data_IF_543113366180
#
_entry.id   IF_543113366180
#
_cell.length_a   1.000
_cell.length_b   1.000
_cell.length_c   1.000
_cell.angle_alpha   90.00
_cell.angle_beta   90.00
_cell.angle_gamma   90.00
#
_symmetry.space_group_name_H-M   'P 1'
#
loop_
_entity.id
_entity.type
_entity.pdbx_description
1 polymer ?
#
# COMPACT_ATOMS: atom_id res chain seq x y z
N UNK A 1 -11.18 -8.85 -18.72
CA UNK A 1 -11.00 -9.27 -17.70
C UNK A 1 -11.16 -7.79 -16.92
N UNK A 2 -10.90 -7.89 -15.52
CA UNK A 2 -10.96 -7.07 -14.26
C UNK A 2 -10.04 -6.26 -14.78
N UNK A 3 -8.95 -5.88 -15.01
CA UNK A 3 -7.73 -5.19 -15.85
C UNK A 3 -8.63 -4.07 -17.34
N UNK A 4 -9.30 -4.89 -17.89
CA UNK A 4 -9.98 -4.35 -19.08
C UNK A 4 -11.17 -3.27 -18.68
N UNK A 5 -11.80 -3.85 -18.37
CA UNK A 5 -13.21 -2.79 -17.51
C UNK A 5 -12.71 -1.87 -16.99
N UNK A 6 -11.74 -1.82 -15.86
CA UNK A 6 -11.33 -0.58 -15.47
C UNK A 6 -10.37 0.29 -16.44
N UNK A 7 -9.51 -0.07 -17.13
CA UNK A 7 -8.95 0.19 -17.94
C UNK A 7 -9.97 0.95 -19.12
N UNK A 8 -10.58 0.03 -19.53
CA UNK A 8 -12.02 0.88 -20.58
C UNK A 8 -12.39 1.81 -19.88
N UNK A 9 -13.04 2.13 -18.66
CA UNK A 9 -13.58 3.13 -17.90
C UNK A 9 -12.84 4.52 -17.82
N UNK A 10 -11.64 4.40 -17.47
CA UNK A 10 -10.62 5.03 -17.25
C UNK A 10 -10.03 5.78 -18.50
N UNK A 11 -9.86 4.76 -19.75
CA UNK A 11 -10.04 5.21 -21.22
C UNK A 11 -11.40 6.09 -21.53
N UNK A 12 -12.66 5.86 -20.70
CA UNK A 12 -13.72 7.09 -21.15
C UNK A 12 -13.74 8.32 -20.02
N UNK A 13 -11.82 8.50 -20.17
CA UNK A 13 -11.70 9.82 -19.63
C UNK A 13 -12.67 11.11 -20.57
N UNK A 14 -12.88 11.47 -21.64
CA UNK A 14 -13.06 12.29 -22.43
C UNK A 14 -14.96 12.33 -22.48
N UNK A 15 -15.21 10.96 -22.46
CA UNK A 15 -17.32 10.71 -21.64
C UNK A 15 -17.42 11.34 -20.65
N UNK A 16 -16.35 11.27 -19.36
CA UNK A 16 -16.35 11.60 -17.93
C UNK A 16 -16.14 13.33 -17.85
N UNK A 17 -15.25 13.71 -18.61
CA UNK A 17 -14.89 14.73 -19.01
C UNK A 17 -16.28 16.15 -19.21
N UNK A 18 -16.69 15.42 -20.63
CA UNK A 18 -18.21 16.13 -21.09
C UNK A 18 -19.37 16.11 -20.63
N UNK A 19 -19.41 14.10 -19.55
CA UNK A 19 -20.85 14.09 -19.11
C UNK A 19 -21.11 14.73 -17.45
N UNK A 20 -19.91 14.94 -17.26
CA UNK A 20 -19.90 15.63 -16.29
C UNK A 20 -20.28 17.36 -15.95
N UNK A 21 -20.22 18.04 -17.34
CA UNK A 21 -20.10 19.22 -17.19
C UNK A 21 -18.87 20.06 -17.39
N UNK A 22 -18.45 18.98 -16.90
CA UNK A 22 -16.26 19.38 -16.67
C UNK A 22 -16.21 19.86 -18.07
N UNK A 23 -16.80 20.19 -19.06
CA UNK A 23 -16.46 20.82 -20.35
C UNK A 23 -15.43 21.68 -20.03
N UNK A 24 -14.09 21.58 -19.49
CA UNK A 24 -12.93 22.46 -20.13
C UNK A 24 -13.14 22.69 -21.44
N UNK A 25 -13.96 23.38 -22.44
CA UNK A 25 -13.53 23.54 -23.27
C UNK A 25 -12.23 24.55 -23.34
N UNK A 26 -10.93 23.23 -23.92
CA UNK A 26 -10.04 24.29 -23.99
C UNK A 26 -9.24 25.27 -23.63
N UNK A 27 -10.17 25.63 -21.74
CA UNK A 27 -9.86 26.91 -21.06
C UNK A 27 -8.51 26.19 -19.93
N UNK A 28 -7.62 26.95 -20.19
CA UNK A 28 -6.46 26.98 -19.16
C UNK A 28 -7.07 26.63 -17.58
N UNK A 29 -6.94 25.68 -16.77
CA UNK A 29 -7.41 25.72 -15.53
C UNK A 29 -7.78 26.94 -14.74
N UNK A 30 -8.82 27.38 -14.28
CA UNK A 30 -9.52 28.49 -13.86
C UNK A 30 -8.81 28.89 -12.75
N UNK A 31 -8.60 27.99 -11.66
CA UNK A 31 -8.21 28.07 -10.48
C UNK A 31 -7.34 26.69 -9.68
N UNK A 32 -6.92 26.46 -8.93
CA UNK A 32 -6.63 25.45 -8.25
C UNK A 32 -7.54 24.30 -7.75
N UNK A 33 -8.54 23.94 -8.10
CA UNK A 33 -9.41 23.29 -7.82
C UNK A 33 -9.46 22.29 -9.44
N UNK A 34 -9.71 23.26 -10.39
CA UNK A 34 -9.91 22.47 -11.57
C UNK A 34 -8.66 22.21 -12.15
N UNK A 35 -7.39 22.90 -11.64
CA UNK A 35 -6.48 21.98 -12.02
C UNK A 35 -5.83 21.08 -11.07
N UNK A 36 -5.94 20.82 -10.20
CA UNK A 36 -5.77 19.50 -8.95
C UNK A 36 -6.89 18.11 -9.51
N UNK A 37 -8.24 18.38 -9.81
CA UNK A 37 -8.88 17.64 -10.86
C UNK A 37 -9.05 17.08 -11.71
N UNK A 38 -8.26 17.89 -12.46
CA UNK A 38 -7.57 17.47 -13.98
C UNK A 38 -6.51 16.59 -13.97
N UNK A 39 -5.57 17.20 -12.35
CA UNK A 39 -4.26 16.09 -12.55
C UNK A 39 -4.46 14.61 -11.90
N UNK A 40 -5.99 15.13 -11.36
CA UNK A 40 -6.31 13.62 -10.68
C UNK A 40 -6.41 12.67 -11.67
N UNK A 41 -7.19 13.25 -12.83
CA UNK A 41 -8.06 12.35 -13.66
C UNK A 41 -7.17 11.97 -14.86
N UNK A 42 -5.89 12.96 -14.59
CA UNK A 42 -5.35 12.89 -16.01
C UNK A 42 -3.64 11.86 -15.32
N UNK A 43 -3.54 11.08 -14.30
CA UNK A 43 -2.89 9.71 -13.69
C UNK A 43 -3.25 8.60 -14.64
N UNK A 44 -2.82 8.09 -15.28
CA UNK A 44 -2.95 7.23 -16.07
C UNK A 44 -2.19 5.44 -15.90
N UNK A 45 -3.21 4.81 -15.36
CA UNK A 45 -3.35 3.72 -14.92
C UNK A 45 -2.56 2.50 -15.68
N UNK A 46 -1.92 3.06 -16.62
CA UNK A 46 -1.07 2.45 -17.65
C UNK A 46 0.51 2.23 -16.96
N UNK A 47 0.69 3.72 -16.55
CA UNK A 47 1.97 3.84 -15.72
C UNK A 47 1.91 2.98 -14.59
N UNK A 48 0.89 2.20 -14.40
CA UNK A 48 1.32 1.34 -13.02
C UNK A 48 1.16 -0.31 -13.40
N UNK A 49 0.79 0.17 -14.68
CA UNK A 49 1.26 -1.70 -15.12
C UNK A 49 2.67 -2.71 -14.73
N UNK A 50 2.51 -3.77 -13.87
CA UNK A 50 3.70 -4.39 -13.68
C UNK A 50 3.87 -5.72 -14.44
N UNK A 51 5.39 -5.92 -14.52
CA UNK A 51 6.16 -6.60 -15.75
C UNK A 51 5.53 -8.29 -15.84
N UNK A 52 4.50 -8.59 -15.04
CA UNK A 52 3.25 -9.52 -14.73
C UNK A 52 1.98 -9.64 -15.04
N UNK A 53 1.69 -8.11 -15.90
CA UNK A 53 0.52 -7.80 -16.57
C UNK A 53 -0.58 -7.11 -15.48
N UNK A 54 0.40 -7.60 -13.92
CA UNK A 54 -0.95 -6.40 -13.01
C UNK A 54 -0.75 -5.51 -13.05
N UNK A 55 -1.73 -4.59 -12.22
CA UNK A 55 -1.36 -2.91 -11.98
C UNK A 55 -1.41 -2.92 -10.36
N UNK A 56 -0.22 -1.92 -10.15
CA UNK A 56 0.03 -1.26 -8.85
C UNK A 56 -1.12 -0.48 -8.72
N UNK A 57 -2.40 -0.37 -8.02
CA UNK A 57 -3.36 0.08 -8.15
C UNK A 57 -3.05 1.02 -6.65
N UNK A 58 -2.27 0.52 -5.70
CA UNK A 58 -1.62 1.46 -4.64
C UNK A 58 -0.88 2.52 -4.97
N UNK A 59 -0.25 2.39 -6.17
CA UNK A 59 0.84 3.38 -6.59
C UNK A 59 0.15 4.62 -7.76
N UNK A 60 -1.52 3.74 -8.27
CA UNK A 60 -1.88 5.01 -9.00
C UNK A 60 -2.70 5.38 -8.28
N UNK A 61 -3.49 5.24 -7.41
CA UNK A 61 -4.08 5.70 -5.88
C UNK A 61 -3.34 7.10 -5.35
N UNK A 62 -2.17 6.75 -4.68
CA UNK A 62 -1.38 7.94 -4.50
C UNK A 62 -1.24 8.53 -5.03
N UNK A 63 -0.90 8.31 -6.40
CA UNK A 63 -0.66 9.58 -7.68
C UNK A 63 -2.03 10.30 -7.92
N UNK A 64 -2.69 10.01 -7.42
CA UNK A 64 -4.23 10.58 -7.46
C UNK A 64 -4.40 11.35 -6.23
N UNK A 65 -3.92 10.83 -5.76
CA UNK A 65 -4.27 11.54 -3.83
C UNK A 65 -3.14 12.56 -3.94
N UNK A 66 -2.32 12.52 -4.58
CA UNK A 66 -0.58 13.73 -4.84
C UNK A 66 -1.46 14.93 -5.35
N UNK A 67 -2.14 14.70 -6.58
CA UNK A 67 -2.99 15.50 -7.10
C UNK A 67 -3.79 16.72 -6.73
N UNK A 68 -4.31 16.02 -5.82
CA UNK A 68 -4.99 16.68 -4.88
C UNK A 68 -4.31 17.38 -3.28
N UNK A 69 -2.81 17.28 -3.29
CA UNK A 69 -2.65 17.17 -1.81
C UNK A 69 -2.48 19.51 -2.06
N UNK A 70 -2.64 19.93 -3.03
CA UNK A 70 -2.84 21.51 -3.30
C UNK A 70 -4.17 21.84 -2.40
N UNK A 71 -4.73 21.34 -2.64
CA UNK A 71 -6.02 21.50 -1.64
C UNK A 71 -6.53 21.50 -0.45
N UNK A 72 -6.89 22.17 0.24
CA UNK A 72 -7.13 22.21 1.64
C UNK A 72 -8.67 20.44 2.48
N UNK A 73 -8.27 20.80 3.42
CA UNK A 73 -9.18 19.03 4.06
C UNK A 73 -10.47 19.70 3.62
N UNK A 74 -10.79 21.08 3.47
CA UNK A 74 -12.38 21.23 3.58
C UNK A 74 -12.54 21.21 1.85
N UNK A 75 -11.37 21.55 0.91
CA UNK A 75 -11.65 21.39 -0.38
C UNK A 75 -11.70 20.32 -1.22
N UNK A 76 -10.62 19.71 -0.26
CA UNK A 76 -10.44 18.01 -0.82
C UNK A 76 -11.52 17.00 -0.61
N UNK A 77 -12.29 16.93 0.37
CA UNK A 77 -13.87 16.39 0.76
C UNK A 77 -14.95 16.69 0.15
N UNK A 78 -14.95 18.23 -0.20
CA UNK A 78 -16.33 18.88 -1.23
C UNK A 78 -15.52 18.22 -2.76
N UNK A 79 -14.41 18.27 -3.40
CA UNK A 79 -14.40 17.74 -4.50
C UNK A 79 -13.95 16.19 -4.53
N UNK A 80 -14.03 15.51 -3.36
CA UNK A 80 -13.98 14.09 -3.82
C UNK A 80 -15.35 13.61 -3.60
N UNK A 81 -16.17 14.16 -2.60
CA UNK A 81 -17.47 13.82 -2.80
C UNK A 81 -18.70 14.57 -3.72
N UNK A 82 -18.49 15.46 -3.75
CA UNK A 82 -19.36 16.26 -5.22
C UNK A 82 -18.85 15.95 -6.80
N UNK A 83 -18.00 15.74 -6.87
CA UNK A 83 -17.47 15.53 -8.64
C UNK A 83 -16.21 14.12 -8.33
N UNK A 84 -15.56 13.56 -7.51
CA UNK A 84 -15.29 12.38 -8.02
C UNK A 84 -15.95 11.36 -7.71
N UNK A 85 -16.00 11.03 -6.75
CA UNK A 85 -16.90 10.30 -6.48
C UNK A 85 -18.29 9.63 -7.34
N UNK A 86 -18.65 10.99 -7.50
CA UNK A 86 -19.94 10.60 -8.07
C UNK A 86 -20.19 9.52 -9.82
N UNK A 87 -18.65 9.79 -10.11
CA UNK A 87 -18.30 8.73 -11.29
C UNK A 87 -17.23 8.10 -11.19
N UNK A 88 -17.58 7.24 -9.54
CA UNK A 88 -17.06 6.16 -9.40
C UNK A 88 -17.75 4.52 -10.30
N UNK A 89 -16.91 3.88 -10.83
CA UNK A 89 -16.74 2.60 -11.03
C UNK A 89 -17.37 2.13 -10.14
N UNK A 90 -18.56 0.68 -9.77
CA UNK A 90 -18.67 0.12 -9.44
C UNK A 90 -17.61 -0.91 -8.73
N UNK A 91 -15.88 -0.87 -9.57
CA UNK A 91 -14.74 -1.22 -9.21
C UNK A 91 -14.20 -0.59 -8.25
N UNK A 92 -14.03 1.02 -8.71
CA UNK A 92 -13.63 2.38 -7.87
C UNK A 92 -14.20 1.61 -6.19
N UNK A 93 -15.46 1.56 -6.28
CA UNK A 93 -16.24 1.71 -5.14
C UNK A 93 -15.38 0.32 -4.22
N UNK A 94 -15.45 -0.93 -5.24
CA UNK A 94 -14.85 -1.96 -4.54
C UNK A 94 -13.74 -1.72 -4.01
N UNK A 95 -12.32 -0.98 -4.63
CA UNK A 95 -11.42 -0.63 -3.63
C UNK A 95 -11.20 0.02 -2.90
N UNK A 96 -12.45 1.17 -3.04
CA UNK A 96 -12.03 2.42 -1.82
C UNK A 96 -12.60 1.27 -0.32
N UNK A 97 -13.51 0.46 -0.71
CA UNK A 97 -13.91 -0.81 0.48
C UNK A 97 -12.89 -1.21 0.82
N UNK A 98 -11.94 -2.02 -0.42
CA UNK A 98 -11.00 -2.25 0.00
C UNK A 98 -9.63 -1.64 0.92
N UNK A 99 -9.23 -0.35 0.57
CA UNK A 99 -8.97 0.30 1.16
C UNK A 99 -8.71 0.78 2.97
N UNK A 100 -10.49 0.80 3.05
CA UNK A 100 -11.35 0.99 4.00
C UNK A 100 -10.89 -0.25 4.91
N UNK A 101 -10.59 -1.16 4.70
CA UNK A 101 -10.55 -2.50 5.17
C UNK A 101 -8.89 -2.72 5.37
N UNK A 102 -8.28 -2.58 4.34
CA UNK A 102 -6.74 -2.29 4.34
C UNK A 102 -6.05 -1.39 5.42
N UNK A 103 -6.90 -0.64 5.94
CA UNK A 103 -6.59 0.47 7.10
C UNK A 103 -6.97 0.44 8.42
N UNK A 104 -8.38 -0.58 8.31
CA UNK A 104 -8.72 -1.20 10.14
C UNK A 104 -7.46 -2.43 9.75
N UNK A 105 -6.79 -3.39 9.07
CA UNK A 105 -5.94 -3.57 9.17
C UNK A 105 -4.88 -3.04 9.54
N UNK A 106 -4.32 -1.78 9.18
CA UNK A 106 -2.90 -1.28 9.72
C UNK A 106 -3.55 -1.32 11.10
N UNK A 107 -4.61 -1.09 11.65
CA UNK A 107 -4.55 -1.31 13.05
C UNK A 107 -4.15 -2.36 14.10
N UNK A 108 -4.28 -3.58 13.31
CA UNK A 108 -4.02 -5.10 13.84
C UNK A 108 -2.76 -5.38 13.65
N UNK A 109 -2.28 -5.43 14.66
CA UNK A 109 -0.60 -6.19 14.79
C UNK A 109 -0.55 -7.66 14.24
N UNK A 110 0.27 -7.72 12.92
CA UNK A 110 1.10 -9.31 12.21
C UNK A 110 1.61 -9.91 13.49
N UNK A 111 2.25 -9.11 14.80
CA UNK A 111 3.04 -9.97 15.63
C UNK A 111 2.60 -9.90 16.84
N UNK A 112 1.78 -11.57 17.62
CA UNK A 112 1.76 -10.63 18.68
C UNK A 112 2.42 -10.07 20.06
N UNK A 113 2.34 -9.03 20.50
CA UNK A 113 3.36 -8.23 21.76
C UNK A 113 3.84 -7.38 21.25
N UNK A 114 3.86 -7.06 19.63
CA UNK A 114 4.55 -5.77 19.06
C UNK A 114 2.90 -4.73 18.56
N UNK A 115 3.27 -3.71 18.66
CA UNK A 115 2.21 -2.73 17.99
C UNK A 115 2.20 -2.65 16.32
N UNK A 116 1.58 -2.48 15.65
CA UNK A 116 1.82 -2.53 13.78
C UNK A 116 2.98 -1.59 13.29
N UNK A 117 2.53 -0.51 14.31
CA UNK A 117 3.77 0.94 13.43
C UNK A 117 5.61 0.47 14.02
N UNK A 118 5.85 -0.24 15.40
CA UNK A 118 6.60 -0.99 15.48
C UNK A 118 7.47 -1.96 14.68
N UNK A 119 6.06 -3.18 14.80
CA UNK A 119 6.85 -4.20 13.86
C UNK A 119 7.01 -3.24 12.28
N UNK A 120 6.35 -2.30 11.48
CA UNK A 120 6.72 -1.74 10.38
C UNK A 120 8.75 -1.33 10.66
N UNK A 121 8.53 -0.12 11.75
CA UNK A 121 9.72 0.17 11.88
C UNK A 121 10.95 -0.39 12.07
N UNK A 122 10.73 -1.80 12.68
CA UNK A 122 11.36 -3.17 13.00
C UNK A 122 11.78 -3.54 11.21
N UNK A 123 10.79 -3.62 10.61
CA UNK A 123 10.95 -4.29 9.44
C UNK A 123 11.60 -3.41 8.46
N UNK A 124 11.59 -2.35 8.75
CA UNK A 124 12.48 -1.20 7.60
C UNK A 124 13.91 -1.01 7.94
N UNK A 125 14.20 -1.20 9.58
CA UNK A 125 15.32 -1.02 10.18
C UNK A 125 15.86 -2.37 9.42
N UNK A 126 15.46 -3.66 9.40
CA UNK A 126 16.42 -4.89 9.30
C UNK A 126 16.69 -4.40 7.88
N UNK A 127 15.32 -4.59 6.45
CA UNK A 127 15.66 -4.36 5.23
C UNK A 127 16.52 -3.25 4.90
N UNK A 128 15.94 -1.93 5.15
CA UNK A 128 17.34 -0.51 4.80
C UNK A 128 18.48 -0.86 5.37
N UNK A 129 18.73 -0.77 7.15
CA UNK A 129 20.13 -0.56 7.64
C UNK A 129 21.04 -1.61 7.85
N UNK A 130 20.07 -2.37 8.63
CA UNK A 130 20.63 -3.89 9.00
C UNK A 130 21.56 -4.76 7.58
N UNK A 131 20.49 -4.42 6.17
CA UNK A 131 21.04 -5.56 5.23
C UNK A 131 22.14 -4.21 4.31
N UNK A 132 21.74 -3.12 4.51
CA UNK A 132 22.69 -2.00 3.84
C UNK A 132 24.28 -2.02 4.31
N UNK A 133 24.43 -2.61 5.63
CA UNK A 133 25.16 -2.34 6.54
C UNK A 133 26.30 -4.04 6.01
N UNK A 134 25.43 -4.98 6.06
CA UNK A 134 25.99 -6.38 5.55
C UNK A 134 26.08 -6.50 4.22
N UNK A 135 25.95 -5.47 3.21
CA UNK A 135 25.87 -5.38 2.14
C UNK A 135 28.27 -4.21 1.95
N UNK A 136 28.02 -3.28 2.54
CA UNK A 136 28.88 -2.68 2.76
C UNK A 136 30.14 -3.77 3.51
N UNK A 137 29.85 -4.54 4.77
CA UNK A 137 30.69 -5.29 4.75
C UNK A 137 31.18 -6.58 4.37
N UNK A 138 30.40 -7.11 3.15
CA UNK A 138 30.76 -7.83 2.34
C UNK A 138 31.75 -7.41 1.03
N UNK A 139 31.60 -6.48 0.59
CA UNK A 139 32.16 -5.43 0.20
C UNK A 139 33.85 -5.05 0.57
N UNK A 140 33.75 -5.05 1.72
CA UNK A 140 35.13 -4.51 2.57
C UNK A 140 35.97 -6.27 2.76
N UNK A 141 35.08 -7.24 1.99
CA UNK A 141 35.84 -8.69 2.47
C UNK A 141 34.98 -9.45 3.67
N UNK A 142 34.42 -8.85 4.56
CA UNK A 142 33.99 -9.82 5.30
C UNK A 142 32.18 -9.96 5.44
N UNK A 143 31.97 -10.87 6.01
CA UNK A 143 31.03 -12.11 5.64
C UNK A 143 30.67 -12.21 6.98
N UNK A 144 29.25 -11.36 7.69
CA UNK A 144 29.03 -11.37 8.31
C UNK A 144 27.61 -11.72 8.77
N UNK A 145 27.43 -12.48 9.72
CA UNK A 145 26.26 -13.19 9.81
C UNK A 145 25.07 -12.11 10.13
N UNK A 146 23.40 -12.41 9.92
CA UNK A 146 22.64 -11.44 10.24
C UNK A 146 22.81 -11.23 12.01
N UNK A 147 22.76 -12.05 12.84
CA UNK A 147 22.31 -11.51 13.80
C UNK A 147 23.64 -10.84 14.35
N UNK A 148 25.13 -11.35 14.06
CA UNK A 148 25.75 -10.30 14.74
C UNK A 148 25.90 -9.16 13.46
N UNK A 149 25.64 -8.78 12.69
CA UNK A 149 25.02 -7.42 11.92
C UNK A 149 24.14 -6.65 12.90
N UNK A 150 22.98 -7.50 13.22
CA UNK A 150 21.86 -6.91 14.06
C UNK A 150 22.23 -6.21 14.90
N UNK A 151 23.09 -6.92 15.86
CA UNK A 151 23.83 -6.75 17.18
C UNK A 151 24.75 -5.51 17.44
N UNK A 152 25.69 -5.48 15.87
CA UNK A 152 26.75 -4.22 15.90
C UNK A 152 25.65 -2.94 15.42
N UNK A 153 24.89 -3.03 14.67
CA UNK A 153 23.44 -1.97 13.91
C UNK A 153 23.08 -1.76 15.18
N UNK A 154 22.56 -2.36 15.97
CA UNK A 154 21.69 -1.72 17.57
C UNK A 154 22.65 -1.21 18.19
N UNK A 155 24.46 -1.18 18.51
CA UNK A 155 24.58 -0.66 19.42
C UNK A 155 25.50 0.56 18.53
N UNK A 156 25.53 0.95 17.77
CA UNK A 156 25.34 2.10 16.57
C UNK A 156 24.19 3.08 16.45
N UNK A 157 22.79 2.32 16.18
CA UNK A 157 21.78 3.47 15.91
C UNK A 157 21.13 3.83 17.42
N UNK A 158 21.72 2.92 18.50
CA UNK A 158 21.09 3.38 20.20
C UNK A 158 19.61 2.61 20.12
N UNK A 159 19.59 1.98 19.47
CA UNK A 159 17.76 1.72 19.83
C UNK A 159 17.56 0.65 20.75
N UNK A 160 16.06 0.97 21.38
CA UNK A 160 16.48 -0.16 23.21
C UNK A 160 16.09 -1.20 22.80
N UNK A 161 16.47 -1.72 23.83
CA UNK A 161 16.55 -3.74 24.26
C UNK A 161 15.30 -3.91 23.85
N UNK A 162 14.31 -3.81 23.97
CA UNK A 162 13.03 -4.32 23.41
C UNK A 162 13.40 -4.69 21.57
N UNK A 163 13.57 -3.55 21.34
CA UNK A 163 13.91 -3.48 20.09
C UNK A 163 14.67 -4.58 19.08
N UNK A 164 15.58 -4.89 19.84
CA UNK A 164 16.92 -6.15 19.69
C UNK A 164 16.38 -7.46 19.65
N UNK A 165 15.44 -7.76 21.10
CA UNK A 165 14.96 -9.33 21.13
C UNK A 165 13.90 -9.21 20.06
N UNK A 166 12.98 -8.25 19.36
CA UNK A 166 12.56 -8.31 18.34
C UNK A 166 12.76 -8.78 17.16
N UNK A 167 14.21 -7.74 16.69
CA UNK A 167 15.00 -7.84 15.65
C UNK A 167 15.91 -9.16 15.69
N UNK A 168 16.17 -9.76 16.45
CA UNK A 168 16.34 -10.79 16.48
C UNK A 168 15.52 -12.27 15.62
N UNK A 169 14.23 -12.04 16.73
CA UNK A 169 13.15 -13.36 16.95
C UNK A 169 12.53 -13.10 15.49
N UNK A 170 12.37 -12.07 14.40
CA UNK A 170 11.52 -12.04 13.54
C UNK A 170 12.89 -11.82 12.00
N UNK A 171 13.64 -11.91 12.47
CA UNK A 171 15.26 -12.27 11.32
C UNK A 171 14.98 -13.25 10.14
N UNK A 172 13.77 -14.08 10.62
CA UNK A 172 13.87 -14.85 9.46
C UNK A 172 12.04 -15.22 8.84
N UNK A 173 11.50 -13.85 8.98
CA UNK A 173 9.68 -13.99 9.22
C UNK A 173 9.13 -14.15 10.49
N UNK A 174 8.21 -13.98 10.81
CA UNK A 174 7.30 -14.17 12.04
C UNK A 174 7.06 -15.76 11.74
N UNK A 175 7.61 -15.91 13.51
CA UNK A 175 7.66 -17.57 13.80
C UNK A 175 6.04 -17.63 14.41
N UNK A 176 5.28 -19.05 13.90
CA UNK A 176 3.96 -18.98 14.04
C UNK A 176 3.47 -19.03 15.46
N UNK A 177 4.51 -19.18 16.52
CA UNK A 177 3.62 -18.97 17.76
C UNK A 177 3.86 -17.64 18.49
N UNK A 178 4.13 -16.53 17.37
CA UNK A 178 3.90 -14.90 17.17
C UNK A 178 3.02 -14.41 16.73
N UNK A 179 2.35 -15.36 15.47
CA UNK A 179 1.61 -14.57 14.71
C UNK A 179 0.28 -14.76 15.23
N UNK A 180 -0.40 -13.29 14.90
CA UNK A 180 -1.47 -13.07 15.60
C UNK A 180 -2.58 -13.66 14.78
N UNK A 181 -2.87 -14.13 15.28
CA UNK A 181 -4.22 -15.22 14.72
C UNK A 181 -5.48 -13.89 14.01
N UNK A 182 -6.10 -13.20 15.20
CA UNK A 182 -6.84 -11.98 14.39
C UNK A 182 -6.65 -11.37 13.43
N UNK A 183 -5.30 -11.13 13.03
CA UNK A 183 -4.87 -10.52 11.80
C UNK A 183 -5.19 -11.51 10.54
N UNK A 184 -4.47 -12.65 10.65
CA UNK A 184 -4.82 -14.00 10.34
C UNK A 184 -6.38 -14.26 9.96
N UNK A 185 -7.02 -14.18 10.71
CA UNK A 185 -8.78 -14.50 10.69
C UNK A 185 -9.51 -13.01 9.89
N UNK A 186 -9.22 -11.93 9.75
CA UNK A 186 -9.10 -10.60 9.23
C UNK A 186 -9.20 -10.44 7.82
N UNK A 187 -7.75 -11.75 7.35
CA UNK A 187 -7.20 -11.63 6.22
C UNK A 187 -7.92 -12.80 5.68
N UNK A 188 -9.01 -13.88 5.98
CA UNK A 188 -9.35 -14.86 5.80
C UNK A 188 -11.45 -14.77 5.95
N UNK A 189 -11.58 -13.97 6.03
CA UNK A 189 -12.91 -13.30 6.70
C UNK A 189 -13.44 -12.96 5.04
N UNK A 190 -14.50 -12.82 4.19
CA UNK A 190 -15.57 -12.53 2.87
C UNK A 190 -15.04 -11.20 2.41
N UNK A 191 -14.68 -10.37 3.21
CA UNK A 191 -13.46 -8.41 3.21
C UNK A 191 -12.58 -9.01 2.46
N UNK A 192 -12.31 -10.33 2.55
CA UNK A 192 -10.57 -11.13 1.87
C UNK A 192 -10.40 -11.53 0.08
N UNK A 193 -11.97 -10.97 -0.10
CA UNK A 193 -11.95 -11.46 -1.39
C UNK A 193 -11.56 -10.21 -1.74
N UNK A 194 -11.99 -8.71 -1.28
CA UNK A 194 -11.93 -7.47 -1.44
C UNK A 194 -10.13 -7.10 -1.50
N UNK A 195 -9.62 -7.64 -0.65
CA UNK A 195 -8.30 -7.19 -0.67
C UNK A 195 -7.24 -7.94 -1.11
N UNK A 196 -7.77 -9.16 -1.10
CA UNK A 196 -6.93 -10.28 -2.26
C UNK A 196 -6.47 -10.11 -3.41
N UNK A 197 -7.74 -8.98 -4.14
CA UNK A 197 -7.95 -8.82 -5.38
C UNK A 197 -7.42 -6.99 -5.58
N UNK A 198 -7.39 -6.15 -4.58
CA UNK A 198 -6.48 -5.08 -4.63
C UNK A 198 -5.35 -5.14 -4.35
N UNK A 199 -5.44 -6.35 -3.16
CA UNK A 199 -3.85 -5.88 -2.11
C UNK A 199 -3.06 -7.44 -2.26
N UNK A 200 -2.96 -7.81 -3.17
CA UNK A 200 -2.32 -9.41 -3.21
C UNK A 200 -1.11 -9.43 -2.25
N UNK A 201 -0.50 -8.68 -2.36
CA UNK A 201 0.58 -8.61 -1.30
C UNK A 201 0.65 -8.97 -0.15
N UNK A 202 -0.68 -8.58 0.28
CA UNK A 202 -1.14 -9.12 2.01
C UNK A 202 -0.92 -10.52 2.33
N UNK A 203 -0.97 -11.18 0.92
CA UNK A 203 -1.28 -12.48 1.38
C UNK A 203 -0.34 -13.48 0.73
N UNK A 204 1.08 -13.02 0.44
CA UNK A 204 2.22 -13.17 0.59
C UNK A 204 2.57 -14.99 1.67
N UNK A 205 2.10 -14.82 2.99
CA UNK A 205 2.31 -15.75 3.79
C UNK A 205 2.10 -16.92 3.40
N UNK A 206 3.12 -18.26 2.75
CA UNK A 206 2.97 -19.20 2.45
C UNK A 206 1.46 -19.57 2.81
N UNK A 207 1.68 -19.81 4.90
CA UNK A 207 0.58 -20.24 5.45
C UNK A 207 -0.96 -19.68 5.12
N UNK A 208 -0.91 -18.40 4.73
CA UNK A 208 -2.54 -18.07 4.42
C UNK A 208 -2.25 -18.50 3.12
N UNK A 209 -1.68 -18.20 2.10
CA UNK A 209 -2.36 -18.75 0.63
C UNK A 209 -2.49 -20.54 1.10
N UNK A 210 -1.60 -21.30 2.10
CA UNK A 210 -2.42 -22.57 2.42
C UNK A 210 -3.62 -23.04 3.33
N UNK A 211 -3.60 -21.98 4.03
CA UNK A 211 -5.28 -22.01 4.85
C UNK A 211 -6.41 -22.05 3.92
N UNK A 212 -5.95 -20.66 2.69
CA UNK A 212 -7.61 -20.54 2.01
C UNK A 212 -7.23 -21.40 0.66
N UNK A 213 -6.18 -22.71 0.68
CA UNK A 213 -6.52 -23.57 -0.33
C UNK A 213 -6.92 -24.94 0.04
N UNK A 214 -7.48 -25.08 1.57
CA UNK A 214 -8.04 -26.17 2.72
C UNK A 214 -9.62 -25.71 2.73
N UNK A 215 -9.76 -24.41 2.16
CA UNK A 215 -11.15 -23.77 2.49
C UNK A 215 -11.65 -24.21 0.61
#
# INVERSE_FOLDING_TARGET
DFADRNRAFFNQREGMKQFAKIEFEDREASNKIDAAIDTYFDVNVDDYEQPDGTTDWGAFFDAQDAALASLSPSEKRDVLAKVIHKFDTPTVVEFRRAQDTRDELEDISRVVGLKPQEHKELQKWLEERVAAARRAWLEDGVDVSLEDAVRAMLERDGKPANFSQWALLLRGGIPDQLRNQRFDDFLLDEASGLLRRFFPELYESQRVLEQLSQR
#
